data_IF_347111834405
#
_entry.id   IF_347111834405
#
_cell.length_a   1.000
_cell.length_b   1.000
_cell.length_c   1.000
_cell.angle_alpha   90.00
_cell.angle_beta   90.00
_cell.angle_gamma   90.00
#
_symmetry.space_group_name_H-M   'P 1'
#
loop_
_entity.id
_entity.type
_entity.pdbx_description
1 polymer ?
#
# COMPACT_ATOMS: atom_id res chain seq x y z
N UNK A 1 -31.56 -0.55 -65.33
CA UNK A 1 -31.60 -0.32 -63.45
C UNK A 1 -30.74 -1.17 -62.73
N UNK A 2 -29.32 -0.36 -62.41
CA UNK A 2 -28.26 -0.66 -61.88
C UNK A 2 -27.95 -0.51 -60.58
N UNK A 3 -28.82 -1.74 -59.44
CA UNK A 3 -28.61 -1.60 -57.90
C UNK A 3 -26.96 -1.42 -57.66
N UNK A 4 -27.05 -0.52 -56.54
CA UNK A 4 -25.78 -0.32 -55.75
C UNK A 4 -25.54 -0.70 -54.70
N UNK A 5 -24.62 -1.74 -54.45
CA UNK A 5 -24.52 -2.21 -53.54
C UNK A 5 -24.15 -1.39 -52.15
N UNK A 6 -24.72 -1.22 -51.03
CA UNK A 6 -23.95 -0.65 -49.64
C UNK A 6 -22.51 -0.87 -49.43
N UNK A 7 -21.56 0.52 -48.84
CA UNK A 7 -20.78 0.89 -48.82
C UNK A 7 -20.47 -0.27 -47.29
N UNK A 8 -19.21 -1.28 -47.26
CA UNK A 8 -18.75 -1.48 -46.02
C UNK A 8 -18.75 -0.81 -44.70
N UNK A 9 -18.97 -0.47 -43.93
CA UNK A 9 -18.32 0.26 -42.53
C UNK A 9 -17.09 -0.23 -42.21
N UNK A 10 -16.26 0.64 -42.43
CA UNK A 10 -15.24 1.13 -41.46
C UNK A 10 -14.86 0.76 -40.11
N UNK A 11 -15.15 -0.43 -39.47
CA UNK A 11 -14.87 -0.15 -37.87
C UNK A 11 -13.29 0.24 -37.74
N UNK A 12 -13.75 1.51 -36.83
CA UNK A 12 -12.28 2.03 -36.78
C UNK A 12 -11.89 0.92 -35.86
N UNK A 13 -10.15 1.28 -35.41
CA UNK A 13 -9.55 0.23 -34.41
C UNK A 13 -9.88 0.50 -33.44
N UNK A 14 -10.77 -0.46 -32.50
CA UNK A 14 -11.03 0.29 -30.81
C UNK A 14 -9.33 0.36 -30.19
N UNK A 15 -8.90 1.56 -29.84
CA UNK A 15 -7.23 1.90 -29.31
C UNK A 15 -7.52 0.67 -28.03
N UNK A 16 -6.64 -0.09 -27.90
CA UNK A 16 -6.29 -1.25 -26.92
C UNK A 16 -6.23 -0.27 -25.29
N UNK A 17 -7.03 -0.40 -24.20
CA UNK A 17 -6.66 0.65 -23.25
C UNK A 17 -5.55 0.43 -22.75
N UNK A 18 -5.00 1.80 -22.11
CA UNK A 18 -3.59 2.27 -22.56
C UNK A 18 -2.93 1.35 -20.95
N UNK A 19 -2.59 0.87 -20.96
CA UNK A 19 -1.61 0.35 -19.72
C UNK A 19 -1.52 1.75 -19.01
N UNK A 20 -2.07 1.65 -17.11
CA UNK A 20 -1.73 2.57 -16.35
C UNK A 20 -0.49 2.52 -16.02
N UNK A 21 0.42 3.80 -15.56
CA UNK A 21 1.66 3.67 -14.89
C UNK A 21 1.59 3.41 -13.31
N UNK A 22 2.68 2.46 -13.58
CA UNK A 22 2.50 1.74 -12.11
C UNK A 22 3.54 2.77 -11.57
N UNK A 23 3.72 3.67 -9.75
CA UNK A 23 3.35 4.31 -9.12
C UNK A 23 4.28 4.52 -7.98
N UNK A 24 3.85 2.59 -7.26
CA UNK A 24 4.16 2.50 -6.33
C UNK A 24 4.41 1.10 -6.40
N UNK A 25 5.78 0.50 -5.78
CA UNK A 25 6.02 -1.08 -5.98
C UNK A 25 6.63 -1.38 -4.98
N UNK A 26 5.89 -2.09 -4.21
CA UNK A 26 6.21 -2.98 -2.96
C UNK A 26 6.95 -4.51 -3.21
N UNK A 27 8.52 -4.32 -2.73
CA UNK A 27 9.10 -5.66 -3.06
C UNK A 27 9.71 -6.11 -1.91
N UNK A 28 9.18 -7.87 -1.82
CA UNK A 28 9.59 -8.40 -0.89
C UNK A 28 11.02 -8.45 -0.80
N UNK A 29 12.08 -8.15 -0.20
CA UNK A 29 13.68 -7.74 -0.59
C UNK A 29 14.03 -9.73 -0.04
N UNK A 30 13.19 -9.76 1.30
CA UNK A 30 13.62 -10.93 1.81
C UNK A 30 12.21 -11.71 2.66
N UNK A 31 12.01 -13.05 2.73
CA UNK A 31 11.39 -13.54 3.50
C UNK A 31 11.73 -13.35 4.97
N UNK A 32 13.03 -13.36 5.30
CA UNK A 32 13.47 -13.35 6.54
C UNK A 32 13.19 -12.08 7.98
N UNK A 33 13.26 -12.53 8.50
CA UNK A 33 12.83 -11.43 9.82
C UNK A 33 13.28 -11.96 11.33
N UNK A 34 13.24 -11.17 12.01
CA UNK A 34 13.49 -10.90 13.69
C UNK A 34 12.21 -11.06 14.17
N UNK A 35 11.24 -11.36 14.12
CA UNK A 35 10.18 -10.72 14.65
C UNK A 35 8.78 -11.90 13.82
N UNK A 36 7.65 -12.72 15.04
CA UNK A 36 6.82 -13.04 14.02
C UNK A 36 5.31 -12.53 14.80
N UNK A 37 5.04 -11.77 13.97
CA UNK A 37 3.69 -10.96 14.01
C UNK A 37 2.52 -11.96 13.74
N UNK A 38 1.80 -11.76 14.84
CA UNK A 38 0.14 -13.04 14.49
C UNK A 38 -0.77 -12.64 13.07
N UNK A 39 -0.57 -11.42 13.04
CA UNK A 39 -1.12 -10.63 11.72
C UNK A 39 -0.27 -10.53 10.70
N UNK A 40 0.63 -11.35 10.64
CA UNK A 40 1.64 -11.23 9.30
C UNK A 40 1.14 -11.81 8.42
N UNK A 41 1.23 -11.53 7.01
CA UNK A 41 0.68 -11.35 5.57
C UNK A 41 1.43 -12.69 5.22
N UNK A 42 2.55 -13.33 5.65
CA UNK A 42 3.34 -14.46 5.46
C UNK A 42 2.60 -15.62 6.80
N UNK A 43 2.89 -17.15 5.52
CA UNK A 43 2.30 -17.85 6.37
C UNK A 43 3.72 -18.63 7.88
N UNK A 44 4.80 -17.86 7.84
CA UNK A 44 5.81 -18.53 8.40
C UNK A 44 7.37 -17.44 8.08
N UNK A 45 8.25 -17.43 9.12
CA UNK A 45 8.91 -16.35 8.75
C UNK A 45 10.48 -17.92 9.20
N UNK A 46 10.76 -18.31 7.67
CA UNK A 46 11.67 -19.28 8.34
C UNK A 46 12.93 -18.77 7.40
N UNK A 47 14.26 -19.21 8.25
CA UNK A 47 15.61 -18.62 7.69
C UNK A 47 15.79 -19.28 6.56
N UNK A 48 15.23 -20.74 6.71
CA UNK A 48 15.36 -21.63 5.60
C UNK A 48 15.08 -21.09 4.12
N UNK A 49 13.64 -20.49 4.10
CA UNK A 49 13.33 -19.64 3.05
C UNK A 49 14.04 -18.45 2.82
N UNK A 50 14.82 -17.82 3.08
CA UNK A 50 15.41 -17.02 2.67
C UNK A 50 16.45 -17.21 1.44
N UNK A 51 16.63 -18.27 1.27
CA UNK A 51 17.40 -19.14 0.60
C UNK A 51 17.23 -19.07 -0.77
N UNK A 52 15.67 -19.00 -0.87
CA UNK A 52 14.62 -18.51 -2.23
C UNK A 52 14.49 -17.54 -2.24
N UNK A 53 15.58 -16.26 -1.56
CA UNK A 53 15.55 -14.90 -2.05
C UNK A 53 15.72 -14.46 -3.98
N UNK A 54 15.34 -13.82 -4.00
CA UNK A 54 16.09 -13.05 -5.28
C UNK A 54 17.84 -12.80 -5.15
N UNK A 55 18.51 -13.30 -6.28
CA UNK A 55 20.27 -13.03 -5.76
C UNK A 55 20.09 -11.85 -5.93
N UNK A 56 21.51 -10.83 -5.45
CA UNK A 56 21.61 -9.68 -5.90
C UNK A 56 21.46 -9.06 -7.46
N UNK A 57 22.25 -10.41 -8.63
CA UNK A 57 22.16 -9.64 -9.41
C UNK A 57 20.43 -10.12 -10.13
N UNK A 58 20.11 -10.95 -9.91
CA UNK A 58 18.52 -11.18 -10.07
C UNK A 58 17.58 -9.69 -9.70
N UNK A 59 17.60 -9.15 -8.62
CA UNK A 59 17.08 -8.29 -8.11
C UNK A 59 17.48 -6.94 -8.82
N UNK A 60 18.60 -6.84 -9.24
CA UNK A 60 19.07 -5.39 -10.12
C UNK A 60 18.61 -6.05 -11.17
N UNK A 61 18.57 -6.77 -12.10
CA UNK A 61 18.28 -7.04 -13.27
C UNK A 61 16.59 -6.47 -13.50
N UNK A 62 15.93 -7.14 -12.38
CA UNK A 62 14.34 -6.92 -12.07
C UNK A 62 14.27 -5.78 -12.18
N UNK A 63 14.74 -4.94 -11.24
CA UNK A 63 14.53 -3.44 -10.76
C UNK A 63 15.08 -2.77 -12.07
N UNK A 64 16.20 -2.86 -12.34
CA UNK A 64 16.38 -2.22 -13.75
C UNK A 64 15.41 -2.16 -14.74
N UNK A 65 13.98 -2.85 -14.73
CA UNK A 65 13.18 -2.62 -16.04
C UNK A 65 11.90 -1.80 -15.41
N UNK A 66 12.40 -1.32 -14.24
CA UNK A 66 10.65 -0.73 -13.34
C UNK A 66 10.99 1.01 -14.06
N UNK A 67 11.83 1.23 -14.79
CA UNK A 67 11.39 2.74 -14.95
C UNK A 67 11.11 2.70 -16.47
N UNK A 68 10.85 1.58 -17.28
CA UNK A 68 9.91 1.54 -18.32
C UNK A 68 8.49 1.32 -17.98
N UNK A 69 7.73 1.29 -16.89
CA UNK A 69 6.48 1.25 -16.09
C UNK A 69 5.67 2.42 -15.51
N UNK A 70 6.94 3.50 -15.80
CA UNK A 70 6.28 4.69 -15.54
C UNK A 70 7.20 5.39 -13.57
N UNK A 71 8.15 4.47 -13.59
CA UNK A 71 9.61 5.05 -12.57
C UNK A 71 8.34 5.04 -10.92
N UNK A 72 8.18 4.03 -10.77
CA UNK A 72 7.39 3.69 -9.39
C UNK A 72 8.36 4.09 -8.40
N UNK A 73 7.44 4.32 -6.96
CA UNK A 73 8.35 4.49 -5.78
C UNK A 73 8.80 3.19 -5.60
N UNK A 74 10.01 3.02 -5.31
CA UNK A 74 10.24 1.08 -4.93
C UNK A 74 10.52 0.97 -3.22
N UNK A 75 9.29 0.17 -2.99
CA UNK A 75 9.42 0.15 -1.11
C UNK A 75 10.18 -0.87 -1.22
N UNK A 76 11.86 -1.19 -0.05
CA UNK A 76 11.44 -1.95 -0.21
C UNK A 76 10.83 -3.01 1.91
N UNK A 77 10.63 -4.10 1.46
CA UNK A 77 10.12 -4.88 2.35
C UNK A 77 10.04 -6.09 2.36
N UNK A 78 9.99 -7.02 2.85
CA UNK A 78 9.95 -8.12 3.37
C UNK A 78 9.65 -8.69 4.51
N UNK A 79 10.13 -9.47 4.82
CA UNK A 79 10.17 -10.01 6.63
C UNK A 79 10.65 -8.41 7.42
N UNK A 80 11.93 -8.51 7.61
CA UNK A 80 12.81 -7.23 7.77
C UNK A 80 13.60 -7.02 6.47
N UNK A 81 13.12 -6.21 5.84
CA UNK A 81 14.45 -5.42 4.67
C UNK A 81 15.88 -5.45 5.41
N UNK A 82 15.85 -5.01 6.78
CA UNK A 82 17.20 -4.85 7.17
C UNK A 82 18.41 -6.15 7.41
N UNK A 83 17.38 -7.31 7.37
CA UNK A 83 18.76 -8.52 7.23
C UNK A 83 18.27 -8.49 6.25
N UNK A 84 18.54 -8.30 5.19
CA UNK A 84 19.38 -8.50 3.82
C UNK A 84 20.36 -8.11 3.65
N UNK A 85 21.70 -9.35 3.50
CA UNK A 85 23.05 -8.49 3.47
C UNK A 85 23.54 -7.51 2.50
N UNK A 86 23.16 -7.61 1.17
CA UNK A 86 22.77 -6.87 -0.29
C UNK A 86 21.84 -5.64 0.16
N UNK A 87 21.25 -5.85 0.93
CA UNK A 87 19.95 -4.30 1.17
C UNK A 87 20.46 -3.27 0.87
N UNK A 88 21.64 -2.55 0.79
CA UNK A 88 22.31 -1.10 0.42
C UNK A 88 22.54 -1.21 -0.65
N UNK A 89 23.33 -2.15 -1.64
CA UNK A 89 24.08 -2.34 -2.57
C UNK A 89 22.57 -2.32 -3.71
N UNK A 90 21.48 -2.88 -3.26
CA UNK A 90 20.69 -2.81 -4.53
C UNK A 90 19.88 -1.60 -4.22
N UNK A 91 19.93 -1.39 -3.07
CA UNK A 91 18.86 0.31 -2.85
C UNK A 91 20.01 1.65 -3.75
N UNK A 92 21.31 1.04 -3.34
CA UNK A 92 22.38 1.81 -4.42
C UNK A 92 21.54 2.29 -6.13
N UNK A 93 21.57 0.69 -6.43
CA UNK A 93 21.24 -0.02 -7.86
C UNK A 93 19.96 0.78 -8.17
N UNK A 94 18.92 0.96 -7.79
CA UNK A 94 17.82 1.50 -7.44
C UNK A 94 17.60 2.81 -7.64
N UNK A 95 18.13 3.40 -7.08
CA UNK A 95 19.02 4.99 -7.38
C UNK A 95 19.70 5.34 -8.22
N UNK A 96 20.61 4.31 -8.91
CA UNK A 96 21.63 4.75 -10.23
C UNK A 96 20.48 4.55 -11.18
N UNK A 97 19.71 3.80 -11.72
CA UNK A 97 18.47 3.95 -12.12
C UNK A 97 17.30 4.99 -12.25
N UNK A 98 17.40 5.46 -11.21
CA UNK A 98 16.51 6.98 -11.30
C UNK A 98 15.22 6.65 -10.51
N UNK A 99 15.20 5.85 -9.84
CA UNK A 99 13.76 5.21 -8.86
C UNK A 99 13.97 5.96 -7.43
N UNK A 100 13.12 6.75 -6.99
CA UNK A 100 12.32 6.96 -6.04
C UNK A 100 12.63 5.45 -4.71
N UNK A 101 13.07 5.63 -3.72
CA UNK A 101 13.51 4.68 -2.82
C UNK A 101 12.44 4.99 -1.21
N UNK A 102 11.77 4.05 -0.92
CA UNK A 102 11.15 3.87 0.97
C UNK A 102 11.95 2.64 1.22
N UNK A 103 11.76 3.03 2.62
CA UNK A 103 12.00 1.55 3.19
C UNK A 103 10.86 0.87 4.23
N UNK A 104 10.25 -0.06 4.47
CA UNK A 104 9.11 -0.64 5.44
C UNK A 104 9.72 -1.65 6.04
N UNK A 105 10.10 -1.16 7.60
CA UNK A 105 10.71 -2.18 8.45
C UNK A 105 9.77 -1.93 9.81
N UNK A 106 10.17 -2.83 10.64
CA UNK A 106 9.61 -3.31 12.09
C UNK A 106 10.42 -1.82 12.85
N UNK A 107 11.80 -1.82 12.65
CA UNK A 107 12.46 -0.79 13.50
C UNK A 107 13.26 -1.05 14.06
N UNK A 108 12.59 -2.46 14.93
CA UNK A 108 13.32 -3.10 16.33
C UNK A 108 15.20 -3.23 15.95
N UNK A 109 15.95 -3.49 15.01
CA UNK A 109 17.12 -3.54 14.93
C UNK A 109 17.75 -1.99 14.32
N UNK A 110 16.89 -1.38 14.31
CA UNK A 110 17.46 0.25 13.68
C UNK A 110 18.30 0.46 14.94
N UNK A 111 19.91 1.58 14.48
CA UNK A 111 20.72 1.43 15.77
C UNK A 111 21.44 3.22 14.51
N UNK A 112 22.02 4.10 15.48
CA UNK A 112 21.96 5.21 14.79
C UNK A 112 23.41 4.87 13.50
N UNK A 113 23.87 4.24 13.27
CA UNK A 113 24.88 3.49 12.22
C UNK A 113 23.92 2.88 10.85
N UNK A 114 22.46 2.02 10.73
CA UNK A 114 21.67 2.05 10.01
C UNK A 114 21.22 3.29 9.83
N UNK A 115 21.20 3.84 10.71
CA UNK A 115 20.19 5.01 10.17
C UNK A 115 20.76 6.02 8.87
N UNK A 116 21.88 6.50 9.80
CA UNK A 116 23.02 7.11 8.61
C UNK A 116 23.03 6.62 7.36
N UNK A 117 23.66 5.14 7.51
CA UNK A 117 23.60 4.17 6.07
C UNK A 117 22.08 4.60 5.04
N UNK A 118 21.08 4.64 5.81
CA UNK A 118 19.43 4.63 4.77
C UNK A 118 19.74 6.51 4.40
N UNK A 119 19.70 7.38 5.42
CA UNK A 119 19.67 8.49 4.41
C UNK A 119 21.00 8.63 3.71
N UNK A 120 22.55 8.07 3.54
CA UNK A 120 23.38 8.22 2.63
C UNK A 120 22.97 7.50 1.40
N UNK A 121 22.65 6.40 1.59
CA UNK A 121 21.88 5.64 0.59
C UNK A 121 20.59 6.47 -0.01
N UNK A 122 19.83 7.28 0.39
CA UNK A 122 18.88 8.35 -0.54
C UNK A 122 17.55 7.82 0.10
N UNK A 123 16.96 6.47 0.72
CA UNK A 123 15.86 6.88 1.05
C UNK A 123 15.62 7.67 1.84
N UNK A 124 14.10 7.92 0.71
CA UNK A 124 13.09 9.39 0.68
C UNK A 124 11.81 9.32 2.39
N UNK A 125 11.52 8.01 2.47
CA UNK A 125 11.04 7.87 3.89
C UNK A 125 10.83 6.27 4.33
N UNK A 126 11.08 6.04 5.68
CA UNK A 126 11.16 5.16 6.34
C UNK A 126 9.76 4.95 7.14
N UNK A 127 8.79 4.21 6.74
CA UNK A 127 7.83 3.48 7.35
C UNK A 127 7.95 2.48 8.84
N UNK A 128 8.10 2.78 9.97
CA UNK A 128 7.65 2.13 10.64
C UNK A 128 6.42 1.14 11.63
N UNK A 129 6.33 -0.05 11.51
CA UNK A 129 4.92 -0.66 12.05
C UNK A 129 4.80 -0.07 13.73
N UNK A 130 3.90 0.39 13.89
CA UNK A 130 3.03 0.72 15.44
C UNK A 130 1.69 -0.08 15.43
N UNK A 131 1.21 -1.05 15.84
CA UNK A 131 0.41 -1.70 16.00
C UNK A 131 -0.59 -1.48 17.53
N UNK A 132 0.12 -0.51 17.91
CA UNK A 132 -0.93 0.24 19.02
C UNK A 132 0.24 1.50 19.74
N UNK A 133 -0.43 2.56 20.38
CA UNK A 133 0.14 3.44 21.37
C UNK A 133 1.27 2.77 22.52
N UNK A 134 1.20 2.08 23.06
CA UNK A 134 1.73 1.90 24.13
C UNK A 134 2.23 0.01 23.95
N UNK A 135 3.54 -0.43 24.91
CA UNK A 135 4.10 -1.69 24.64
C UNK A 135 2.87 -3.00 24.89
N UNK A 136 2.11 -2.78 25.98
CA UNK A 136 1.29 -3.64 25.92
C UNK A 136 -0.44 -3.78 24.80
N UNK A 137 -0.63 -2.88 23.66
CA UNK A 137 -1.22 -3.09 23.07
C UNK A 137 -0.57 -3.23 21.78
N UNK A 138 0.93 -2.66 21.38
CA UNK A 138 1.86 -3.05 20.30
C UNK A 138 2.36 -4.34 20.50
N UNK A 139 2.59 -4.83 21.65
CA UNK A 139 3.53 -6.42 21.01
C UNK A 139 2.30 -7.07 21.45
N UNK A 140 1.50 -7.09 21.31
CA UNK A 140 0.45 -8.50 21.28
C UNK A 140 0.18 -8.77 19.94
N UNK A 141 0.69 -7.97 18.90
CA UNK A 141 0.80 -8.34 17.60
C UNK A 141 2.04 -8.48 17.40
N UNK A 142 3.12 -7.78 18.06
CA UNK A 142 4.51 -7.73 17.19
C UNK A 142 4.93 -8.78 18.44
N UNK A 143 5.09 -8.95 19.50
CA UNK A 143 5.51 -10.01 20.31
C UNK A 143 6.57 -8.58 21.64
N UNK A 144 6.81 -9.02 22.91
CA UNK A 144 7.24 -8.64 23.88
C UNK A 144 8.74 -7.70 22.99
N UNK A 145 8.62 -6.29 23.87
CA UNK A 145 9.73 -5.46 23.89
C UNK A 145 10.10 -5.07 22.05
N UNK A 146 9.32 -4.75 21.57
CA UNK A 146 8.94 -4.53 20.23
C UNK A 146 8.94 -3.06 19.98
N UNK A 147 7.75 -2.94 20.92
CA UNK A 147 7.76 -1.54 20.93
C UNK A 147 8.57 -0.27 21.06
N UNK A 148 9.40 -0.65 22.40
CA UNK A 148 10.45 0.49 22.97
C UNK A 148 11.80 -0.22 21.49
N UNK A 149 11.77 -0.93 21.06
CA UNK A 149 12.84 -0.86 20.15
C UNK A 149 12.62 -0.04 18.93
N UNK A 150 11.16 0.16 18.57
CA UNK A 150 10.91 0.64 17.31
C UNK A 150 10.63 2.02 17.85
N UNK A 151 10.42 2.59 19.09
CA UNK A 151 10.33 3.88 19.67
C UNK A 151 11.87 4.61 19.16
N UNK A 152 12.53 3.62 19.76
CA UNK A 152 14.36 3.94 19.58
C UNK A 152 14.58 4.03 18.39
N UNK A 153 13.92 3.25 17.17
CA UNK A 153 14.14 3.50 15.80
C UNK A 153 14.13 4.58 15.24
N UNK A 154 12.77 4.93 15.48
CA UNK A 154 12.17 6.22 15.35
C UNK A 154 13.18 6.86 15.28
N UNK A 155 14.08 7.31 16.95
CA UNK A 155 14.47 8.79 16.96
C UNK A 155 15.49 8.39 16.22
N UNK A 156 16.57 7.48 16.48
CA UNK A 156 17.50 6.95 15.05
C UNK A 156 17.23 7.61 13.93
N UNK A 157 15.99 7.74 13.53
CA UNK A 157 16.02 8.28 11.70
C UNK A 157 16.34 9.68 12.17
N UNK A 158 15.16 9.99 13.26
CA UNK A 158 14.77 11.45 12.91
C UNK A 158 16.26 12.22 13.38
N UNK A 159 16.82 11.59 13.89
CA UNK A 159 17.85 12.20 14.51
C UNK A 159 19.23 12.68 13.47
N UNK A 160 18.78 12.01 12.11
CA UNK A 160 19.68 11.61 11.24
C UNK A 160 19.14 12.61 9.69
N UNK A 161 17.43 13.04 10.02
CA UNK A 161 16.80 13.82 9.32
C UNK A 161 16.17 13.19 8.29
N UNK A 162 15.84 11.67 8.58
CA UNK A 162 15.12 10.65 7.11
C UNK A 162 13.59 10.85 7.45
N UNK A 163 12.47 11.12 6.74
CA UNK A 163 10.67 11.20 7.03
C UNK A 163 10.75 10.46 7.38
N UNK A 164 10.09 9.88 8.66
CA UNK A 164 9.23 8.57 9.61
C UNK A 164 7.94 8.81 8.97
N UNK A 165 7.71 7.35 8.81
CA UNK A 165 5.86 7.40 8.83
C UNK A 165 5.40 6.36 9.84
N UNK A 166 4.32 6.49 10.17
CA UNK A 166 3.90 5.23 11.04
C UNK A 166 2.86 4.11 10.14
N UNK A 167 3.07 3.21 10.50
CA UNK A 167 2.22 2.47 10.00
C UNK A 167 1.41 1.58 11.16
N UNK A 168 -0.03 1.90 10.89
CA UNK A 168 -0.61 0.62 12.39
C UNK A 168 -1.66 0.05 11.48
N UNK A 169 -1.67 -1.01 12.03
CA UNK A 169 -2.49 -2.24 11.28
C UNK A 169 -3.78 -2.60 12.52
N UNK A 170 -4.75 -2.07 12.21
CA UNK A 170 -6.32 -1.73 12.85
C UNK A 170 -7.22 -3.31 13.21
N UNK A 171 -6.72 -3.43 13.83
CA UNK A 171 -8.12 -4.86 14.40
C UNK A 171 -8.67 -4.42 15.98
N UNK A 172 -9.55 -5.32 16.27
CA UNK A 172 -10.37 -4.92 17.14
C UNK A 172 -9.96 -4.47 18.67
N UNK A 173 -8.82 -5.14 19.37
CA UNK A 173 -7.81 -4.68 20.36
C UNK A 173 -7.65 -3.07 20.56
N UNK A 174 -7.13 -2.42 19.06
CA UNK A 174 -6.50 -1.32 18.86
C UNK A 174 -7.31 0.07 18.27
N UNK A 175 -8.49 -0.73 17.52
CA UNK A 175 -9.22 0.47 17.02
C UNK A 175 -9.96 1.38 17.69
N UNK A 176 -10.08 1.22 19.39
CA UNK A 176 -10.34 2.54 19.97
C UNK A 176 -9.27 3.18 20.56
N UNK A 177 -8.39 2.96 20.14
CA UNK A 177 -6.69 3.22 20.64
C UNK A 177 -6.40 4.37 19.58
N UNK A 178 -7.03 4.76 18.28
CA UNK A 178 -6.57 5.19 17.33
C UNK A 178 -6.16 6.32 17.61
N UNK A 179 -7.00 7.50 18.42
CA UNK A 179 -6.29 8.96 18.84
C UNK A 179 -5.02 8.86 19.40
N UNK A 180 -4.84 7.47 20.40
CA UNK A 180 -3.45 8.10 21.09
C UNK A 180 -2.68 7.26 20.57
N UNK A 181 -3.02 6.26 19.29
CA UNK A 181 -1.72 6.48 17.84
C UNK A 181 -1.59 7.57 17.33
N UNK A 182 -2.69 8.07 17.27
CA UNK A 182 -2.10 9.50 16.40
C UNK A 182 -1.41 10.59 17.07
N UNK A 183 -1.58 10.33 18.42
CA UNK A 183 -0.98 11.30 19.40
C UNK A 183 0.50 11.36 19.38
N UNK A 184 0.84 9.40 19.84
CA UNK A 184 2.22 8.86 19.73
C UNK A 184 2.81 9.35 17.98
N UNK A 185 1.86 9.10 17.14
CA UNK A 185 2.83 9.40 15.89
C UNK A 185 3.28 11.12 15.79
N UNK A 186 2.21 12.21 16.40
CA UNK A 186 2.61 13.50 16.64
C UNK A 186 3.78 13.95 17.48
N UNK A 187 3.82 12.97 18.51
CA UNK A 187 5.10 13.17 19.87
C UNK A 187 6.26 12.36 19.45
N UNK A 188 6.25 11.69 18.26
CA UNK A 188 7.49 11.17 17.53
C UNK A 188 7.88 12.17 16.71
N UNK A 189 7.27 13.15 16.17
CA UNK A 189 7.45 13.71 14.98
C UNK A 189 7.18 13.15 13.43
N UNK A 190 6.91 12.08 13.66
CA UNK A 190 6.27 11.65 11.81
C UNK A 190 5.71 12.28 11.37
N UNK A 191 6.37 12.10 9.64
CA UNK A 191 5.16 13.00 8.60
C UNK A 191 4.38 12.39 8.34
N UNK A 192 3.94 11.35 8.23
CA UNK A 192 2.33 10.26 8.36
C UNK A 192 1.85 9.18 9.31
N UNK A 193 1.07 8.95 9.25
CA UNK A 193 0.00 7.84 10.21
C UNK A 193 -0.55 7.16 8.78
N UNK A 194 -0.22 5.96 8.27
CA UNK A 194 -0.96 5.02 7.53
C UNK A 194 -1.50 4.11 8.33
N UNK A 195 -3.15 4.20 8.38
CA UNK A 195 -3.56 2.97 8.96
C UNK A 195 -4.34 2.22 8.04
N UNK A 196 -3.56 0.90 8.46
CA UNK A 196 -4.36 -0.26 7.23
C UNK A 196 -5.39 -0.87 8.01
N UNK A 197 -6.03 -1.32 7.49
CA UNK A 197 -7.31 -2.29 8.02
C UNK A 197 -7.35 -3.28 7.58
N UNK A 198 -7.21 -4.46 8.34
CA UNK A 198 -6.48 -5.49 8.70
C UNK A 198 -7.40 -6.75 7.58
N UNK A 199 -6.16 -7.42 6.93
CA UNK A 199 -6.61 -8.15 5.75
C UNK A 199 -6.40 -9.20 6.38
N UNK A 200 -6.96 -10.68 6.24
CA UNK A 200 -6.83 -11.61 6.70
C UNK A 200 -6.17 -12.80 5.87
N UNK A 201 -4.89 -12.57 5.75
CA UNK A 201 -3.87 -13.38 5.04
C UNK A 201 -2.88 -13.79 5.73
N UNK A 202 -1.95 -15.04 4.83
CA UNK A 202 -1.17 -15.00 5.96
C UNK A 202 -1.47 -15.90 7.54
N UNK A 203 -0.16 -15.34 8.24
CA UNK A 203 -0.89 -15.75 9.79
C UNK A 203 -1.96 -15.21 10.59
N UNK A 204 -2.43 -13.93 9.52
CA UNK A 204 -3.33 -13.43 9.73
C UNK A 204 -5.06 -14.19 9.53
N UNK A 205 -4.61 -15.37 9.01
CA UNK A 205 -5.79 -16.32 8.75
C UNK A 205 -6.14 -17.14 9.82
N UNK A 206 -5.32 -17.22 10.53
CA UNK A 206 -4.98 -17.90 11.68
C UNK A 206 -5.92 -17.00 13.20
N UNK A 207 -5.88 -15.91 13.10
CA UNK A 207 -6.39 -15.20 13.77
C UNK A 207 -7.81 -15.49 14.02
N UNK A 208 -8.14 -15.56 15.37
CA UNK A 208 -9.94 -15.66 15.74
C UNK A 208 -10.48 -14.33 15.14
N UNK A 209 -11.75 -14.83 14.85
CA UNK A 209 -12.90 -14.17 14.42
C UNK A 209 -13.23 -12.86 15.06
N UNK A 210 -13.00 -12.64 16.44
CA UNK A 210 -13.16 -11.56 16.96
C UNK A 210 -11.99 -10.62 17.11
N UNK A 211 -11.02 -11.00 16.45
CA UNK A 211 -10.18 -10.05 16.12
C UNK A 211 -10.27 -9.20 14.75
N UNK A 212 -11.58 -9.71 14.51
CA UNK A 212 -11.62 -8.64 12.93
C UNK A 212 -12.94 -7.14 13.44
N UNK A 213 -12.73 -6.34 12.86
CA UNK A 213 -14.13 -5.37 12.97
C UNK A 213 -14.72 -5.97 12.47
N UNK A 214 -16.49 -5.55 13.11
CA UNK A 214 -17.51 -5.63 12.75
C UNK A 214 -17.46 -4.31 11.10
N UNK A 215 -18.36 -4.33 10.26
CA UNK A 215 -18.63 -3.36 9.60
C UNK A 215 -19.19 -2.16 10.35
N UNK A 216 -19.52 -1.95 10.97
CA UNK A 216 -19.76 -0.61 11.74
C UNK A 216 -18.89 -0.26 12.81
N UNK A 217 -17.94 -1.02 13.06
CA UNK A 217 -16.50 -0.78 13.89
C UNK A 217 -15.81 -0.14 12.47
N UNK A 218 -15.65 -0.72 11.46
CA UNK A 218 -14.93 -0.29 10.32
C UNK A 218 -15.36 0.97 9.30
N UNK A 219 -16.60 1.10 9.53
CA UNK A 219 -17.66 2.63 9.32
C UNK A 219 -16.28 3.60 10.24
N UNK A 220 -17.14 3.16 11.72
CA UNK A 220 -15.88 4.15 12.78
C UNK A 220 -15.06 4.49 12.42
N UNK A 221 -13.95 3.70 11.99
CA UNK A 221 -12.32 3.93 11.58
C UNK A 221 -12.07 5.03 10.66
N UNK A 222 -13.07 4.39 9.75
CA UNK A 222 -13.36 5.53 8.20
C UNK A 222 -13.12 7.05 8.68
N UNK A 223 -14.72 7.13 9.47
CA UNK A 223 -14.98 8.46 9.71
C UNK A 223 -14.01 9.17 10.39
N UNK A 224 -13.68 8.43 11.40
CA UNK A 224 -12.23 8.73 12.44
C UNK A 224 -10.95 9.52 11.64
N UNK A 225 -10.47 8.96 10.71
CA UNK A 225 -9.62 8.56 9.62
C UNK A 225 -9.94 10.33 8.69
N UNK A 226 -10.62 10.13 8.50
CA UNK A 226 -11.61 11.36 7.85
C UNK A 226 -11.81 12.44 8.59
N UNK A 227 -12.10 12.84 9.62
CA UNK A 227 -12.08 13.98 11.00
C UNK A 227 -10.81 14.24 11.01
N UNK A 228 -9.62 13.26 11.67
CA UNK A 228 -8.32 13.47 11.69
C UNK A 228 -7.78 14.43 10.14
N UNK A 229 -7.98 13.87 8.94
CA UNK A 229 -7.51 14.31 8.05
C UNK A 229 -7.80 15.99 8.15
N UNK A 230 -8.84 16.57 8.36
CA UNK A 230 -9.25 17.90 8.31
C UNK A 230 -8.10 18.45 9.10
N UNK A 231 -7.88 18.18 10.24
CA UNK A 231 -6.79 18.96 11.02
C UNK A 231 -5.03 19.06 10.47
N UNK A 232 -4.96 18.67 9.11
CA UNK A 232 -3.87 19.31 8.88
C UNK A 232 -2.54 18.89 9.21
N UNK A 233 -2.58 18.18 10.64
CA UNK A 233 -1.65 17.94 11.36
C UNK A 233 -0.02 16.59 11.39
N UNK A 234 -0.72 15.43 10.28
CA UNK A 234 -0.44 14.52 9.79
C UNK A 234 -0.96 14.00 8.52
N UNK A 235 0.17 13.67 7.41
CA UNK A 235 -0.71 13.21 6.45
C UNK A 235 -1.46 11.67 6.87
N UNK A 236 -2.66 12.00 6.32
CA UNK A 236 -2.79 10.21 6.86
C UNK A 236 -3.79 9.50 5.82
N UNK A 237 -3.13 8.26 5.78
CA UNK A 237 -3.96 7.69 4.50
C UNK A 237 -4.84 5.98 5.18
N UNK A 238 -6.02 6.04 4.51
CA UNK A 238 -6.35 4.74 4.71
C UNK A 238 -5.75 3.62 3.86
N UNK A 239 -4.96 2.41 4.10
CA UNK A 239 -4.46 1.69 3.30
C UNK A 239 -5.38 0.32 3.26
N UNK A 240 -5.73 -0.63 2.34
CA UNK A 240 -6.32 -1.58 2.41
C UNK A 240 -8.09 -1.51 2.51
N UNK A 241 -8.24 -0.30 2.85
CA UNK A 241 -9.46 0.40 2.92
C UNK A 241 -10.33 1.24 1.90
N UNK A 242 -10.49 0.97 0.83
CA UNK A 242 -10.96 1.35 -0.65
C UNK A 242 -12.56 2.25 -0.04
N UNK A 243 -13.36 1.84 0.41
CA UNK A 243 -14.63 2.91 0.63
C UNK A 243 -14.38 3.68 1.41
N UNK A 244 -13.09 4.32 2.06
CA UNK A 244 -12.85 5.54 2.69
C UNK A 244 -13.19 6.68 1.80
N UNK A 245 -13.09 6.23 0.55
CA UNK A 245 -12.95 6.96 -0.80
C UNK A 245 -14.63 7.37 -0.95
N UNK A 246 -15.62 6.71 -0.67
CA UNK A 246 -16.83 6.62 -0.43
C UNK A 246 -16.94 7.44 0.54
N UNK A 247 -16.70 7.02 1.84
CA UNK A 247 -17.06 7.77 3.48
C UNK A 247 -16.46 9.52 2.78
N UNK A 248 -15.45 10.07 2.27
CA UNK A 248 -14.88 11.16 1.85
C UNK A 248 -15.99 11.89 0.73
N UNK A 249 -16.41 11.27 -0.05
CA UNK A 249 -17.43 11.77 -0.98
C UNK A 249 -18.58 12.19 -0.21
N UNK A 250 -19.50 11.39 0.41
CA UNK A 250 -20.20 11.32 1.31
C UNK A 250 -20.49 12.34 2.46
N UNK A 251 -18.65 12.20 3.15
CA UNK A 251 -18.86 13.35 4.37
C UNK A 251 -18.65 14.86 3.35
N UNK A 252 -17.81 15.38 2.32
CA UNK A 252 -17.60 16.60 1.76
C UNK A 252 -19.12 16.68 1.26
N UNK A 253 -19.81 16.04 0.53
CA UNK A 253 -21.13 16.37 0.02
C UNK A 253 -22.00 16.75 1.42
N UNK A 254 -21.80 16.27 1.98
CA UNK A 254 -22.61 16.39 3.70
C UNK A 254 -22.39 17.82 4.18
N UNK A 255 -21.63 18.05 4.09
CA UNK A 255 -20.72 19.13 4.60
C UNK A 255 -20.56 20.81 3.43
N UNK A 256 -21.34 20.25 2.45
CA UNK A 256 -21.05 21.42 1.31
C UNK A 256 -20.00 21.80 0.91
N UNK A 257 -18.42 20.94 1.54
CA UNK A 257 -16.98 21.21 1.20
C UNK A 257 -16.72 20.31 -0.21
N UNK A 258 -15.23 21.26 -0.05
CA UNK A 258 -14.24 20.36 -1.63
C UNK A 258 -14.23 19.18 -0.42
N UNK A 259 -13.82 18.06 -1.37
CA UNK A 259 -12.89 16.69 -0.52
C UNK A 259 -11.81 17.18 -0.09
N UNK A 260 -11.31 16.81 1.22
CA UNK A 260 -9.89 17.03 1.48
C UNK A 260 -8.86 17.07 0.74
N UNK A 261 -7.85 18.09 0.37
CA UNK A 261 -6.92 18.19 -0.33
C UNK A 261 -5.77 17.27 0.17
N UNK A 262 -5.31 16.33 0.26
CA UNK A 262 -4.18 15.55 0.85
C UNK A 262 -3.29 16.50 1.00
N UNK A 263 -3.44 16.83 1.92
CA UNK A 263 -2.40 17.86 2.45
C UNK A 263 -1.30 17.71 2.46
N UNK A 264 0.19 18.06 2.01
CA UNK A 264 1.20 18.44 2.50
C UNK A 264 1.96 19.10 2.90
N UNK A 265 1.94 18.96 4.68
CA UNK A 265 2.46 20.25 4.98
C UNK A 265 3.96 20.51 4.90
N UNK A 266 4.71 19.66 3.61
CA UNK A 266 5.82 20.34 3.25
C UNK A 266 6.11 21.40 2.29
N UNK A 267 4.79 22.11 1.96
CA UNK A 267 5.09 23.62 1.19
C UNK A 267 5.36 24.77 1.87
N UNK A 268 5.57 24.54 2.95
CA UNK A 268 6.29 25.73 4.05
C UNK A 268 7.64 25.29 4.93
N UNK A 269 7.92 24.11 5.02
CA UNK A 269 9.28 24.17 5.91
C UNK A 269 10.22 24.07 5.22
N UNK A 270 11.13 25.37 5.46
CA UNK A 270 12.09 25.53 4.47
C UNK A 270 13.36 24.15 5.31
N UNK A 271 14.14 23.46 4.78
CA UNK A 271 15.29 22.87 5.55
C UNK A 271 16.35 23.39 5.42
N UNK A 272 17.09 23.86 6.58
CA UNK A 272 18.01 24.17 6.60
C UNK A 272 18.93 23.38 6.03
N UNK A 273 19.83 23.32 4.86
CA UNK A 273 20.60 22.58 3.86
C UNK A 273 19.53 22.30 2.56
N UNK A 274 19.23 23.26 1.85
CA UNK A 274 19.26 23.00 0.72
C UNK A 274 20.38 23.04 -0.46
N UNK A 275 20.65 21.89 -1.17
CA UNK A 275 21.64 22.08 -2.62
C UNK A 275 21.13 23.10 -2.89
N UNK A 276 21.21 24.15 -4.04
CA UNK A 276 20.97 24.53 -5.03
C UNK A 276 21.18 24.26 -6.57
N UNK A 277 20.28 23.52 -7.14
CA UNK A 277 20.45 22.69 -8.41
C UNK A 277 19.99 21.68 -8.97
N UNK A 278 18.44 21.55 -8.81
CA UNK A 278 17.30 20.44 -9.46
C UNK A 278 16.96 20.97 -9.89
N UNK A 279 16.72 21.33 -11.82
CA UNK A 279 15.38 21.75 -12.54
C UNK A 279 14.17 20.82 -12.13
N UNK A 280 13.05 21.42 -11.92
CA UNK A 280 11.79 20.60 -11.63
C UNK A 280 11.40 19.94 -12.39
N UNK A 281 11.94 18.38 -12.94
CA UNK A 281 10.85 17.76 -12.64
C UNK A 281 9.92 17.14 -13.19
N UNK A 282 8.60 17.21 -13.06
CA UNK A 282 7.41 16.52 -12.64
C UNK A 282 7.87 15.37 -11.81
N UNK A 283 7.47 15.17 -10.43
CA UNK A 283 7.63 14.13 -9.53
C UNK A 283 6.07 13.89 -9.41
N UNK A 284 5.85 12.70 -9.53
CA UNK A 284 4.38 11.92 -9.93
C UNK A 284 3.77 12.29 -8.64
N UNK A 285 2.92 12.92 -7.94
CA UNK A 285 2.18 13.84 -7.20
C UNK A 285 1.15 12.41 -6.49
N UNK A 286 2.24 11.61 -5.53
CA UNK A 286 1.36 10.40 -5.15
C UNK A 286 0.07 10.88 -4.09
N UNK A 287 -0.72 12.46 -3.88
CA UNK A 287 -1.69 12.85 -3.62
C UNK A 287 -2.87 13.04 -4.45
N UNK A 288 -2.99 12.26 -5.91
CA UNK A 288 -3.36 12.45 -6.99
C UNK A 288 -4.09 10.93 -7.39
N UNK A 289 -4.42 10.34 -6.10
CA UNK A 289 -4.77 9.33 -5.61
C UNK A 289 -6.71 8.95 -5.83
N UNK A 290 -6.88 9.28 -7.22
CA UNK A 290 -8.50 9.20 -6.94
C UNK A 290 -9.21 7.92 -6.64
N UNK A 291 -8.58 6.91 -7.10
CA UNK A 291 -9.46 5.79 -6.72
C UNK A 291 -9.08 5.17 -5.18
N UNK A 292 -9.85 4.08 -4.80
CA UNK A 292 -9.48 3.19 -3.62
C UNK A 292 -8.60 2.02 -3.07
N UNK A 293 -9.15 1.44 -4.42
CA UNK A 293 -8.52 0.09 -4.79
C UNK A 293 -7.36 0.35 -5.75
N UNK A 294 -5.92 0.34 -5.47
CA UNK A 294 -5.16 0.29 -6.49
C UNK A 294 -4.20 -0.74 -7.04
N UNK A 295 -4.10 -1.94 -6.04
CA UNK A 295 -3.87 -3.18 -6.75
C UNK A 295 -4.09 -3.39 -7.96
N UNK A 296 -3.32 -3.86 -8.51
CA UNK A 296 -2.81 -3.74 -10.36
C UNK A 296 -2.94 -2.91 -10.87
N UNK A 297 -3.42 -1.34 -10.82
CA UNK A 297 -3.73 -0.23 -11.13
C UNK A 297 -2.85 1.01 -11.12
N UNK A 298 -2.14 1.07 -9.94
CA UNK A 298 -1.16 1.74 -9.56
C UNK A 298 0.04 1.34 -8.91
N UNK A 299 -0.73 0.47 -7.92
CA UNK A 299 0.12 -0.57 -6.96
C UNK A 299 0.49 -1.76 -7.42
N UNK A 300 1.77 -1.99 -7.23
CA UNK A 300 2.17 -3.36 -7.40
C UNK A 300 3.08 -4.07 -6.42
N UNK A 301 2.94 -5.65 -6.07
CA UNK A 301 3.99 -6.44 -5.15
C UNK A 301 5.21 -7.74 -6.04
N UNK A 302 5.91 -7.46 -5.52
CA UNK A 302 6.59 -8.36 -5.99
C UNK A 302 6.93 -9.69 -4.53
N UNK A 303 7.25 -10.47 -4.69
CA UNK A 303 7.89 -11.48 -3.47
C UNK A 303 9.16 -11.75 -3.44
N UNK A 304 9.99 -12.31 -2.38
CA UNK A 304 11.48 -12.42 -2.35
C UNK A 304 11.90 -13.61 -3.34
N UNK A 305 10.86 -14.41 -3.84
CA UNK A 305 11.12 -15.41 -5.12
C UNK A 305 11.01 -14.94 -6.58
N UNK A 306 10.28 -13.81 -6.44
CA UNK A 306 10.12 -12.97 -7.84
C UNK A 306 8.56 -13.24 -8.45
N UNK A 307 7.81 -13.77 -7.83
CA UNK A 307 6.37 -13.63 -8.27
C UNK A 307 5.79 -12.20 -7.80
N UNK A 308 4.92 -11.92 -9.09
CA UNK A 308 4.65 -10.75 -9.29
C UNK A 308 2.58 -10.79 -8.62
N UNK A 309 2.70 -9.99 -7.99
CA UNK A 309 0.78 -10.00 -7.25
C UNK A 309 0.34 -8.47 -7.78
N UNK A 310 -0.98 -8.49 -7.48
CA UNK A 310 -1.83 -6.92 -7.69
C UNK A 310 -1.56 -6.26 -6.69
N UNK A 311 -1.40 -6.82 -5.17
CA UNK A 311 -0.76 -6.10 -4.02
C UNK A 311 -0.50 -7.25 -3.17
N UNK A 312 0.03 -6.85 -1.95
CA UNK A 312 0.85 -7.63 -1.33
C UNK A 312 -0.08 -8.35 -0.56
N UNK A 313 -1.20 -8.30 -0.43
CA UNK A 313 -2.38 -8.65 0.46
C UNK A 313 -3.26 -10.13 -0.63
N UNK A 314 -3.55 -9.63 -2.08
CA UNK A 314 -3.87 -10.66 -2.55
C UNK A 314 -3.34 -11.72 -3.28
N UNK A 315 -2.90 -12.69 -2.94
CA UNK A 315 -1.96 -14.01 -3.39
C UNK A 315 -2.18 -14.85 -4.59
N UNK A 316 -3.08 -13.63 -5.82
CA UNK A 316 -3.03 -14.57 -6.70
C UNK A 316 -1.38 -14.18 -7.60
N UNK A 317 -1.06 -15.26 -8.17
CA UNK A 317 0.01 -14.79 -9.43
C UNK A 317 0.15 -13.96 -10.41
N UNK A 318 0.64 -13.42 -10.82
CA UNK A 318 0.56 -12.78 -12.45
C UNK A 318 1.87 -12.98 -13.69
N UNK A 319 2.42 -13.49 -13.07
CA UNK A 319 4.33 -13.96 -13.52
C UNK A 319 4.89 -13.79 -13.26
N UNK A 320 6.09 -14.62 -12.92
CA UNK A 320 7.34 -14.31 -11.92
C UNK A 320 8.97 -13.16 -12.81
N UNK A 321 9.38 -12.57 -12.10
CA UNK A 321 10.57 -11.85 -13.04
C UNK A 321 11.97 -12.52 -13.08
N UNK A 322 11.57 -13.87 -12.93
CA UNK A 322 12.70 -14.33 -13.38
C UNK A 322 12.39 -14.84 -14.92
N UNK A 323 11.19 -14.83 -15.32
CA UNK A 323 11.13 -15.68 -16.27
C UNK A 323 10.68 -14.80 -17.62
N UNK A 324 10.02 -13.59 -17.05
CA UNK A 324 9.43 -12.81 -17.87
C UNK A 324 9.41 -11.47 -17.13
N UNK A 325 9.98 -10.56 -18.13
CA UNK A 325 10.11 -8.75 -17.58
C UNK A 325 8.92 -8.41 -16.92
N UNK A 326 8.85 -7.73 -16.04
CA UNK A 326 8.36 -7.38 -15.13
C UNK A 326 7.39 -6.10 -15.82
N UNK A 327 7.61 -5.37 -16.84
CA UNK A 327 6.89 -4.32 -17.99
C UNK A 327 5.72 -5.15 -18.78
N UNK A 328 6.44 -6.53 -18.99
CA UNK A 328 5.61 -7.23 -19.90
C UNK A 328 3.96 -8.05 -19.29
N UNK A 329 4.46 -8.29 -17.80
CA UNK A 329 3.89 -8.96 -16.92
C UNK A 329 2.83 -7.74 -16.41
N UNK A 330 3.15 -6.52 -16.05
CA UNK A 330 2.24 -5.48 -15.91
C UNK A 330 1.23 -5.29 -17.01
N UNK A 331 1.65 -5.01 -18.42
CA UNK A 331 0.94 -4.88 -19.46
C UNK A 331 -0.09 -6.21 -19.49
N UNK A 332 0.03 -7.35 -19.95
CA UNK A 332 -0.42 -8.33 -20.71
C UNK A 332 -0.84 -9.52 -19.60
N UNK A 333 -0.58 -9.28 -18.03
CA UNK A 333 -1.32 -9.86 -17.17
C UNK A 333 -2.74 -9.95 -17.06
N UNK A 334 -3.89 -11.25 -17.51
CA UNK A 334 -4.85 -11.26 -17.44
C UNK A 334 -5.34 -11.12 -16.09
N UNK A 335 -4.79 -10.93 -14.93
CA UNK A 335 -5.34 -10.91 -13.94
C UNK A 335 -5.24 -9.40 -13.34
N UNK A 336 -4.25 -7.91 -14.13
CA UNK A 336 -4.19 -6.51 -13.92
C UNK A 336 -5.03 -6.34 -14.43
N UNK A 337 -5.53 -6.82 -16.04
CA UNK A 337 -6.65 -6.61 -16.69
C UNK A 337 -7.90 -6.85 -16.42
N UNK A 338 -8.10 -7.66 -15.72
CA UNK A 338 -9.51 -8.34 -14.89
C UNK A 338 -9.74 -7.02 -14.04
N UNK A 339 -8.87 -6.16 -13.01
CA UNK A 339 -8.76 -5.84 -12.00
C UNK A 339 -9.09 -4.47 -12.32
N UNK A 340 -8.21 -3.87 -13.09
CA UNK A 340 -8.70 -2.85 -14.24
C UNK A 340 -9.88 -2.23 -14.71
N UNK A 341 -10.57 -3.38 -15.23
CA UNK A 341 -11.55 -3.25 -15.64
C UNK A 341 -12.92 -3.40 -14.46
N UNK A 342 -13.81 -2.16 -13.84
CA UNK A 342 -14.78 -1.83 -12.86
C UNK A 342 -15.95 -2.61 -13.68
N UNK A 343 -16.23 -3.26 -14.76
CA UNK A 343 -17.59 -3.88 -14.94
C UNK A 343 -17.60 -5.42 -15.01
N UNK A 344 -16.27 -5.47 -14.43
CA UNK A 344 -16.04 -6.65 -13.87
C UNK A 344 -16.62 -7.40 -12.59
N UNK A 345 -16.47 -6.29 -11.58
CA UNK A 345 -17.06 -6.32 -10.18
C UNK A 345 -17.87 -7.15 -10.23
N UNK A 346 -18.58 -8.04 -9.18
CA UNK A 346 -19.95 -8.81 -8.83
C UNK A 346 -20.28 -8.75 -7.73
N UNK A 347 -21.41 -8.74 -7.20
CA UNK A 347 -22.06 -9.00 -5.96
C UNK A 347 -22.66 -7.39 -5.80
N UNK A 348 -22.34 -6.38 -4.56
CA UNK A 348 -22.73 -5.07 -4.38
C UNK A 348 -21.54 -4.62 -4.84
N UNK A 349 -20.70 -5.05 -4.91
CA UNK A 349 -19.16 -3.76 -5.57
C UNK A 349 -19.88 -3.37 -7.03
N UNK A 350 -20.21 -4.37 -7.67
CA UNK A 350 -20.90 -4.41 -8.69
C UNK A 350 -21.87 -3.13 -9.57
N UNK A 351 -22.72 -3.51 -8.48
CA UNK A 351 -24.13 -2.31 -8.28
C UNK A 351 -24.05 -1.60 -7.99
N UNK A 352 -22.56 -1.16 -7.19
CA UNK A 352 -22.28 0.32 -6.24
C UNK A 352 -22.13 1.61 -7.49
N UNK A 353 -22.86 2.80 -7.16
CA UNK A 353 -22.91 3.77 -7.65
C UNK A 353 -20.94 4.80 -7.37
N UNK A 354 -20.54 3.81 -6.39
CA UNK A 354 -19.24 4.34 -6.03
C UNK A 354 -18.04 3.44 -6.71
N UNK A 355 -18.43 2.69 -7.65
CA UNK A 355 -17.67 1.35 -7.91
C UNK A 355 -16.16 1.73 -8.72
N UNK A 356 -16.62 3.10 -9.30
CA UNK A 356 -15.56 3.48 -9.98
C UNK A 356 -14.32 4.55 -8.95
N UNK A 357 -14.69 4.30 -7.85
CA UNK A 357 -13.83 5.13 -7.03
C UNK A 357 -13.30 4.73 -5.98
N UNK A 358 -14.42 3.53 -5.53
CA UNK A 358 -13.84 2.50 -4.30
C UNK A 358 -13.25 0.77 -5.17
N UNK A 359 -14.62 0.27 -5.92
CA UNK A 359 -13.76 -0.83 -6.01
C UNK A 359 -13.80 -1.75 -5.21
N UNK A 360 -14.36 -1.64 -3.53
CA UNK A 360 -13.58 -2.31 -2.75
C UNK A 360 -12.62 -2.72 -2.46
N UNK A 361 -12.36 -3.73 -1.13
CA UNK A 361 -10.62 -4.38 -1.15
C UNK A 361 -10.63 -5.48 -2.25
N UNK A 362 -10.36 -5.64 -3.05
CA UNK A 362 -9.88 -7.53 -3.48
C UNK A 362 -9.29 -8.07 -2.99
N UNK A 363 -8.37 -7.97 -1.91
CA UNK A 363 -7.56 -8.75 -1.60
C UNK A 363 -8.77 -9.64 -0.43
N UNK A 364 -9.80 -8.41 0.45
CA UNK A 364 -10.88 -9.32 1.24
C UNK A 364 -11.58 -9.85 0.41
N UNK A 365 -12.27 -9.62 -0.49
CA UNK A 365 -13.37 -10.20 -1.18
C UNK A 365 -12.68 -11.57 -1.37
N UNK A 366 -11.28 -11.79 -2.02
CA UNK A 366 -10.40 -12.76 -2.60
C UNK A 366 -10.31 -13.84 -1.38
N UNK A 367 -10.06 -13.55 -0.04
CA UNK A 367 -10.07 -14.14 1.33
C UNK A 367 -11.09 -14.93 1.63
N UNK A 368 -12.63 -14.26 1.84
CA UNK A 368 -13.64 -14.65 1.83
C UNK A 368 -14.37 -15.43 0.87
N UNK A 369 -14.15 -15.28 -0.02
CA UNK A 369 -15.19 -15.68 -1.58
C UNK A 369 -14.48 -16.85 -2.24
N UNK A 370 -12.77 -16.58 -2.55
CA UNK A 370 -11.99 -17.29 -3.71
C UNK A 370 -12.07 -16.40 -4.88
N UNK A 371 -12.61 -15.11 -4.94
CA UNK A 371 -12.90 -14.55 -5.95
C UNK A 371 -12.63 -13.05 -6.03
N UNK A 372 -11.58 -12.63 -6.74
CA UNK A 372 -10.80 -10.96 -6.55
C UNK A 372 -11.78 -10.18 -6.96
N UNK A 373 -13.08 -10.71 -8.23
CA UNK A 373 -14.13 -9.73 -8.55
C UNK A 373 -15.11 -9.56 -7.44
N UNK A 374 -15.35 -10.56 -6.61
CA UNK A 374 -16.56 -10.51 -5.34
C UNK A 374 -16.76 -9.03 -4.62
N UNK A 375 -17.81 -8.82 -4.15
CA UNK A 375 -17.93 -8.01 -3.39
C UNK A 375 -17.02 -7.86 -2.02
N UNK A 376 -16.97 -6.50 -1.55
CA UNK A 376 -15.90 -6.49 -0.40
C UNK A 376 -17.02 -6.81 1.13
N UNK A 377 -16.18 -7.83 1.62
CA UNK A 377 -17.33 -8.37 2.86
C UNK A 377 -17.55 -7.27 4.06
N UNK A 378 -16.55 -6.51 4.02
CA UNK A 378 -16.65 -5.41 5.27
C UNK A 378 -17.38 -4.06 5.09
N UNK A 379 -17.74 -4.18 3.75
CA UNK A 379 -18.53 -2.80 3.45
C UNK A 379 -19.75 -2.62 4.19
N UNK A 380 -20.47 -1.75 4.88
CA UNK A 380 -21.70 -1.36 5.63
C UNK A 380 -22.24 -0.79 4.57
N UNK A 381 -22.09 -0.08 3.50
CA UNK A 381 -22.63 0.18 2.78
C UNK A 381 -23.50 -0.45 1.69
N UNK A 382 -25.13 0.28 1.85
CA UNK A 382 -26.03 -0.29 0.85
C UNK A 382 -25.84 0.48 -0.47
N UNK A 383 -25.55 0.01 -1.90
CA UNK A 383 -25.72 0.34 -3.27
C UNK A 383 -27.66 1.13 -3.34
N UNK A 384 -27.44 2.40 -3.62
CA UNK A 384 -29.24 2.86 -4.01
C UNK A 384 -29.62 1.56 -4.82
N UNK A 385 -29.21 1.10 -5.97
CA UNK A 385 -30.33 -0.14 -6.28
C UNK A 385 -30.67 -1.23 -5.64
N UNK A 386 -29.70 -1.56 -4.90
CA UNK A 386 -30.17 -2.39 -3.87
C UNK A 386 -31.41 -2.09 -2.98
N UNK A 387 -31.81 -0.49 -2.82
CA UNK A 387 -32.15 -0.17 -1.63
C UNK A 387 -34.02 -0.21 -2.19
N UNK A 388 -34.94 -1.21 -1.20
CA UNK A 388 -36.43 -1.74 -1.62
C UNK A 388 -36.47 -2.61 -2.61
N UNK A 389 -35.24 -3.40 -3.02
CA UNK A 389 -35.42 -5.06 -2.99
C UNK A 389 -35.42 -5.62 -1.88
N UNK A 390 -37.00 -5.43 -0.72
CA UNK A 390 -37.07 -6.33 0.28
C UNK A 390 -36.84 -8.04 -0.05
N UNK A 391 -36.00 -8.61 0.23
CA UNK A 391 -35.99 -10.12 0.20
C UNK A 391 -37.23 -10.97 0.76
#
# INVERSE_FOLDING_TARGET
MVAHAPAAQETQPTTAPKTPALRLLFWESTVGCNLECSHCRRLSVSHELSKQDLTTAQAKSFISTLPETGRPILVFSGGEPLMRPDVFEVARHATSVGLPIALATNGTIMNPELAARIRDVGFKRVSISFDGPDAPTHDQFRGPGAFDKSIYGVKCLREVGVSVQINTTVARHNYRRLDDTYRLALDLGADALHVFMLVPVGCGMELDASVMLSGQEYEDALNWIYDRSLEGKLHLKATCAPHYFRVMRQRSKAQGAAMPAFAHPHKNMGHPGGHPGGAGGDQPDMTAMTKGCLAGQAVCFVSHTGEVFPCGYLPVSSGNVKTTPFPTIWRDSKIFADIRDDSKLEGKCGLCEYKKVCMGCRARAFSETGSYLEEEPNCGYTPVRMRGQTL
#
